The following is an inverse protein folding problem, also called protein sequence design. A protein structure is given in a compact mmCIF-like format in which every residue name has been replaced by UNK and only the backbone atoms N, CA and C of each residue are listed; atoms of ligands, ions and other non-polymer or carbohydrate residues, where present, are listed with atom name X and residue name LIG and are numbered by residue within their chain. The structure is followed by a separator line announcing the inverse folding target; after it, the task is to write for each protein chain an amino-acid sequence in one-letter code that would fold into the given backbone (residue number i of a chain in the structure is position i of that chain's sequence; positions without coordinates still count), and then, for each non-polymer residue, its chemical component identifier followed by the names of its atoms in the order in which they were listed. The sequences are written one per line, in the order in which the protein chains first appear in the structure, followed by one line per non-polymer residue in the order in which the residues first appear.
data_IF_518401993005
#
_entry.id   IF_518401993005
#
_cell.length_a   1.000
_cell.length_b   1.000
_cell.length_c   1.000
_cell.angle_alpha   90.00
_cell.angle_beta   90.00
_cell.angle_gamma   90.00
#
_symmetry.space_group_name_H-M   'P 1'
#
loop_
_entity.id
_entity.type
_entity.pdbx_description
1 polymer ?
#
# COMPACT_ATOMS: atom_id res chain seq x y z
N UNK A 1 -2.39 37.82 6.18
CA UNK A 1 -3.10 37.58 5.75
C UNK A 1 -4.17 36.23 5.68
N UNK A 2 -4.81 35.95 6.90
CA UNK A 2 -4.84 34.15 6.55
C UNK A 2 -5.82 34.34 5.49
N UNK A 3 -5.41 33.00 4.51
CA UNK A 3 -6.39 32.91 3.50
C UNK A 3 -7.80 31.36 4.10
N UNK A 4 -8.97 32.06 4.33
CA UNK A 4 -10.12 31.69 4.67
C UNK A 4 -10.23 30.44 3.78
N UNK A 5 -10.26 30.62 2.30
CA UNK A 5 -10.42 29.30 1.70
C UNK A 5 -9.51 28.54 2.16
N UNK A 6 -8.39 28.32 2.18
CA UNK A 6 -7.01 27.53 2.50
C UNK A 6 -7.96 26.74 3.46
N UNK A 7 -7.77 27.89 4.90
CA UNK A 7 -8.47 27.20 5.89
C UNK A 7 -9.46 25.88 5.81
N UNK A 8 -10.26 26.45 5.10
CA UNK A 8 -11.36 25.59 4.91
C UNK A 8 -12.04 24.58 4.46
N UNK A 9 -10.93 24.34 3.14
CA UNK A 9 -10.05 22.74 3.01
C UNK A 9 -9.16 22.13 3.59
N UNK A 10 -8.13 22.43 4.31
CA UNK A 10 -7.52 22.04 5.51
C UNK A 10 -8.77 21.18 6.44
N UNK A 11 -9.77 21.98 6.81
CA UNK A 11 -10.88 21.62 7.95
C UNK A 11 -11.62 20.39 6.62
N UNK A 12 -11.74 20.47 5.71
CA UNK A 12 -12.61 19.30 4.65
C UNK A 12 -11.58 18.29 4.26
N UNK A 13 -10.18 18.15 5.00
CA UNK A 13 -9.18 17.07 4.46
C UNK A 13 -9.52 16.22 5.98
N UNK A 14 -9.52 17.08 7.20
CA UNK A 14 -9.77 15.96 8.82
C UNK A 14 -11.16 16.43 8.64
N UNK A 15 -12.04 16.58 8.18
CA UNK A 15 -13.68 15.81 7.88
C UNK A 15 -13.72 14.27 7.05
N UNK A 16 -12.50 14.57 5.87
CA UNK A 16 -12.57 13.22 5.04
C UNK A 16 -11.78 12.30 6.25
N UNK A 17 -10.82 12.33 7.05
CA UNK A 17 -9.93 11.77 7.68
C UNK A 17 -10.99 10.86 8.93
N UNK A 18 -11.67 11.74 9.72
CA UNK A 18 -12.18 11.08 10.03
C UNK A 18 -13.82 10.81 9.57
N UNK A 19 -14.21 10.68 8.52
CA UNK A 19 -15.41 10.05 8.39
C UNK A 19 -14.50 8.68 7.91
N UNK A 20 -13.57 8.33 6.92
CA UNK A 20 -12.79 7.40 6.97
C UNK A 20 -12.37 6.87 8.08
N UNK A 21 -11.85 7.41 9.13
CA UNK A 21 -11.99 6.42 10.31
C UNK A 21 -13.13 6.03 11.07
N UNK A 22 -14.46 6.88 10.65
CA UNK A 22 -15.47 6.12 11.49
C UNK A 22 -16.20 4.79 10.68
N UNK A 23 -15.91 4.95 9.56
CA UNK A 23 -16.15 3.83 8.67
C UNK A 23 -15.70 2.58 9.16
N UNK A 24 -14.31 2.38 9.11
CA UNK A 24 -13.09 1.07 9.60
C UNK A 24 -13.83 -0.04 9.36
N UNK A 25 -13.53 -0.44 7.91
CA UNK A 25 -14.05 -1.82 7.26
C UNK A 25 -14.60 -1.54 6.21
N UNK A 26 -15.21 -2.59 5.35
CA UNK A 26 -15.77 -3.09 4.19
C UNK A 26 -16.80 -2.16 3.51
N UNK A 27 -17.56 -1.69 4.61
CA UNK A 27 -19.03 -0.87 4.05
C UNK A 27 -18.69 0.98 3.26
N UNK A 28 -17.49 0.80 3.02
CA UNK A 28 -17.51 2.43 2.42
C UNK A 28 -18.70 2.33 1.16
N UNK A 29 -18.92 3.33 0.35
CA UNK A 29 -19.28 3.84 -0.73
C UNK A 29 -18.97 3.41 -1.67
N UNK A 30 -19.83 3.42 -2.68
CA UNK A 30 -18.40 3.46 -4.23
C UNK A 30 -18.42 5.11 -4.43
N UNK A 31 -19.04 6.12 -4.57
CA UNK A 31 -19.19 6.87 -4.27
C UNK A 31 -18.10 8.13 -3.47
N UNK A 32 -17.84 7.32 -2.17
CA UNK A 32 -16.70 7.92 -1.66
C UNK A 32 -15.37 7.46 -2.16
N UNK A 33 -15.52 6.03 -1.93
CA UNK A 33 -14.42 5.84 -2.71
C UNK A 33 -13.97 6.39 -4.06
N UNK A 34 -14.57 6.46 -5.03
CA UNK A 34 -14.01 7.08 -6.41
C UNK A 34 -14.17 8.45 -6.10
N UNK A 35 -14.79 8.97 -5.42
CA UNK A 35 -14.13 10.41 -4.30
C UNK A 35 -12.91 10.66 -3.89
N UNK A 36 -12.48 9.74 -3.18
CA UNK A 36 -11.08 9.55 -1.97
C UNK A 36 -10.01 9.46 -3.29
N UNK A 37 -10.35 8.19 -4.34
CA UNK A 37 -9.27 7.74 -5.28
C UNK A 37 -9.17 8.89 -6.27
N UNK A 38 -10.31 9.78 -6.48
CA UNK A 38 -10.07 10.63 -7.74
C UNK A 38 -10.19 12.49 -7.04
N UNK A 39 -9.56 12.46 -6.13
CA UNK A 39 -9.17 13.72 -5.52
C UNK A 39 -7.90 13.96 -4.98
N UNK A 40 -7.58 15.43 -4.93
CA UNK A 40 -6.30 15.80 -4.54
C UNK A 40 -6.74 16.63 -3.16
N UNK A 41 -6.02 16.48 -1.76
CA UNK A 41 -6.53 16.77 -0.67
C UNK A 41 -5.45 18.52 -0.39
N UNK A 42 -6.11 19.13 0.77
CA UNK A 42 -5.01 20.26 0.62
C UNK A 42 -4.84 19.99 2.32
N UNK A 43 -3.38 19.66 1.98
CA UNK A 43 -2.71 19.08 3.17
C UNK A 43 -2.33 20.15 4.01
N UNK A 44 -2.79 19.51 5.49
CA UNK A 44 -2.22 20.15 6.86
C UNK A 44 -0.64 20.61 6.56
N UNK A 45 -0.26 21.44 7.80
CA UNK A 45 1.50 20.81 8.22
C UNK A 45 1.25 19.57 8.90
N UNK A 46 2.74 18.86 7.93
CA UNK A 46 2.70 17.49 8.01
C UNK A 46 2.03 16.35 7.28
N UNK A 47 1.17 17.52 6.54
CA UNK A 47 -0.01 16.59 5.81
C UNK A 47 1.16 15.89 4.49
N UNK A 48 0.50 14.57 4.36
CA UNK A 48 1.11 13.64 3.80
C UNK A 48 0.01 12.41 2.59
N UNK A 49 -0.25 12.66 1.00
CA UNK A 49 -1.03 12.15 0.76
C UNK A 49 -0.17 11.08 -0.73
N UNK A 50 -0.70 10.35 -0.77
CA UNK A 50 -0.36 8.86 -1.86
C UNK A 50 -1.46 8.36 -2.41
N UNK A 51 -0.87 7.95 -3.79
CA UNK A 51 -1.43 6.93 -4.66
C UNK A 51 -0.22 5.82 -4.35
N UNK A 52 -1.19 4.57 -4.42
CA UNK A 52 -0.19 3.26 -4.27
C UNK A 52 -1.13 1.94 -5.18
N UNK A 53 -0.10 1.92 -6.04
CA UNK A 53 -0.64 0.46 -6.77
C UNK A 53 0.14 -0.22 -6.86
N UNK A 54 -0.38 -1.69 -6.33
CA UNK A 54 0.40 -3.13 -6.23
C UNK A 54 -0.58 -4.18 -6.89
N UNK A 55 0.53 -4.55 -7.83
CA UNK A 55 0.06 -6.08 -8.56
C UNK A 55 1.10 -7.27 -8.07
N UNK A 56 0.18 -8.12 -8.04
CA UNK A 56 0.94 -9.12 -7.66
C UNK A 56 0.72 -10.50 -8.63
N UNK A 57 1.77 -11.44 -9.10
CA UNK A 57 1.68 -12.05 -10.31
C UNK A 57 1.18 -13.36 -9.87
N UNK A 58 0.45 -14.45 -10.20
CA UNK A 58 0.40 -15.67 -10.08
C UNK A 58 1.06 -16.61 -10.20
N UNK A 59 1.49 -16.43 -10.93
CA UNK A 59 2.92 -17.55 -11.67
C UNK A 59 3.93 -17.31 -11.69
N UNK A 60 4.59 -18.85 -11.10
CA UNK A 60 6.17 -18.93 -11.01
C UNK A 60 6.59 -19.19 -9.38
N UNK A 61 8.18 -19.48 -9.66
CA UNK A 61 8.79 -19.77 -8.01
C UNK A 61 8.60 -18.02 -6.99
N UNK A 62 9.21 -17.28 -8.17
CA UNK A 62 9.61 -15.95 -7.89
C UNK A 62 8.46 -15.12 -8.86
N UNK A 63 7.02 -14.37 -8.57
CA UNK A 63 6.33 -14.46 -9.33
C UNK A 63 6.62 -12.29 -9.69
N UNK A 64 5.69 -12.15 -11.21
CA UNK A 64 6.11 -11.14 -11.39
C UNK A 64 5.00 -10.06 -10.35
N UNK A 65 6.06 -9.15 -10.01
CA UNK A 65 5.43 -7.97 -9.02
C UNK A 65 5.99 -6.75 -9.41
N UNK A 66 4.66 -5.34 -9.45
CA UNK A 66 5.04 -4.24 -9.45
C UNK A 66 4.65 -3.56 -8.75
N UNK A 67 4.99 -2.26 -8.19
CA UNK A 67 4.38 -0.99 -7.51
C UNK A 67 4.54 0.17 -8.27
N UNK A 68 3.95 0.86 -8.62
CA UNK A 68 3.69 2.27 -8.76
C UNK A 68 2.92 3.38 -7.53
N UNK A 69 4.10 4.43 -7.45
CA UNK A 69 3.76 5.52 -6.21
C UNK A 69 3.44 6.82 -7.14
N UNK A 70 2.29 7.63 -6.79
CA UNK A 70 2.11 9.38 -6.84
C UNK A 70 2.46 9.69 -5.23
N UNK A 71 3.40 10.38 -4.69
CA UNK A 71 3.31 10.36 -3.42
C UNK A 71 3.56 12.27 -3.66
N UNK A 72 2.99 13.13 -2.43
CA UNK A 72 3.24 14.48 -2.11
C UNK A 72 3.06 14.94 -0.84
N UNK A 73 3.48 16.24 -0.03
CA UNK A 73 3.55 16.32 0.95
C UNK A 73 3.25 17.99 1.28
N UNK A 74 2.59 18.41 2.19
CA UNK A 74 3.46 19.76 2.53
C UNK A 74 4.49 19.95 2.51
N UNK A 75 4.71 21.20 1.73
CA UNK A 75 5.72 22.14 1.89
C UNK A 75 5.92 22.67 0.33
N UNK A 76 7.16 23.36 -0.39
CA UNK A 76 7.44 23.11 -1.45
C UNK A 76 8.19 22.39 -2.06
N UNK A 77 9.43 21.43 -1.54
CA UNK A 77 10.57 20.59 -1.74
C UNK A 77 10.25 19.20 -1.04
N UNK A 78 11.19 18.50 -1.55
CA UNK A 78 12.08 17.60 -0.76
C UNK A 78 12.86 16.88 -1.55
N UNK A 79 13.71 16.00 -0.97
CA UNK A 79 14.65 14.96 -1.48
C UNK A 79 14.18 14.05 -1.44
N UNK A 80 14.14 13.19 -2.39
CA UNK A 80 13.58 11.54 -2.73
C UNK A 80 14.62 11.04 -3.77
N UNK A 81 14.96 10.07 -3.03
CA UNK A 81 16.04 9.16 -3.77
C UNK A 81 17.73 9.83 -3.65
N UNK A 82 17.73 10.97 -3.14
CA UNK A 82 18.96 12.20 -3.36
C UNK A 82 18.43 13.01 -4.12
N UNK A 83 17.42 13.34 -4.99
CA UNK A 83 16.73 14.45 -5.85
C UNK A 83 16.36 15.62 -5.21
N UNK A 84 16.10 16.46 -5.87
CA UNK A 84 15.46 17.57 -5.36
C UNK A 84 14.19 17.17 -6.18
N UNK A 85 12.70 17.25 -5.50
CA UNK A 85 11.40 17.04 -6.01
C UNK A 85 10.98 18.53 -5.41
N UNK A 86 10.46 19.21 -6.61
CA UNK A 86 9.66 20.19 -6.29
C UNK A 86 7.70 19.94 -5.90
N UNK A 87 7.65 20.45 -4.75
CA UNK A 87 5.83 20.11 -4.30
C UNK A 87 4.95 20.97 -4.74
N UNK A 88 4.75 21.60 -5.90
CA UNK A 88 3.65 23.00 -6.48
C UNK A 88 2.22 22.49 -6.54
N UNK A 89 1.50 23.19 -5.75
CA UNK A 89 0.22 23.13 -6.08
C UNK A 89 -0.51 23.99 -7.55
N UNK A 90 -0.99 23.75 -8.42
CA UNK A 90 -1.19 24.29 -9.46
C UNK A 90 -2.26 24.40 -9.86
N UNK A 91 -3.01 24.15 -8.76
CA UNK A 91 -5.05 24.23 -8.77
C UNK A 91 -5.65 23.16 -8.48
N UNK A 92 -6.79 22.99 -8.47
CA UNK A 92 -7.44 22.23 -8.05
C UNK A 92 -7.29 20.72 -8.91
N UNK A 93 -7.03 19.65 -8.19
CA UNK A 93 -6.60 18.02 -9.13
C UNK A 93 -5.27 18.47 -9.87
N UNK A 94 -4.55 19.67 -9.90
CA UNK A 94 -3.30 19.55 -10.55
C UNK A 94 -2.20 19.54 -9.44
N UNK A 95 -0.68 19.67 -9.58
CA UNK A 95 -0.28 19.53 -8.87
C UNK A 95 1.04 18.69 -9.25
N UNK A 96 2.33 19.42 -9.13
CA UNK A 96 3.55 18.66 -8.99
C UNK A 96 3.62 17.45 -7.89
N UNK A 97 4.08 16.31 -8.04
CA UNK A 97 4.52 14.90 -7.15
C UNK A 97 5.63 14.15 -7.76
N UNK A 98 6.03 13.46 -6.45
CA UNK A 98 7.03 12.22 -6.84
C UNK A 98 6.28 11.43 -8.09
N UNK A 99 6.57 10.65 -8.62
CA UNK A 99 5.31 9.41 -9.16
C UNK A 99 6.89 8.67 -9.65
N UNK A 100 7.20 7.32 -8.95
CA UNK A 100 8.19 5.98 -9.06
C UNK A 100 7.47 4.99 -9.23
N UNK A 101 8.23 3.91 -9.50
CA UNK A 101 8.08 2.64 -9.67
C UNK A 101 8.86 1.41 -10.09
N UNK A 102 8.41 0.08 -9.84
CA UNK A 102 9.38 -0.53 -10.12
C UNK A 102 8.83 -1.87 -10.66
N UNK A 103 9.10 -2.87 -11.47
CA UNK A 103 8.51 -4.01 -12.01
C UNK A 103 9.74 -5.47 -11.99
N UNK A 104 9.65 -6.23 -10.79
CA UNK A 104 9.98 -7.46 -10.76
C UNK A 104 9.74 -8.09 -11.69
N UNK A 105 10.34 -8.85 -12.87
CA UNK A 105 9.68 -9.68 -14.36
C UNK A 105 9.52 -11.31 -14.31
N UNK A 106 10.15 -11.75 -12.75
CA UNK A 106 10.75 -13.42 -12.26
C UNK A 106 11.74 -13.34 -12.38
N UNK A 107 12.34 -12.30 -12.69
CA UNK A 107 14.14 -12.54 -13.05
C UNK A 107 14.76 -11.65 -12.20
N UNK A 108 14.50 -10.44 -12.36
CA UNK A 108 15.61 -9.47 -11.85
C UNK A 108 14.23 -8.04 -11.47
N UNK A 109 14.87 -6.67 -10.91
CA UNK A 109 14.28 -5.54 -10.56
C UNK A 109 14.69 -4.75 -11.63
N UNK A 110 13.49 -4.50 -12.23
CA UNK A 110 13.39 -2.84 -13.15
C UNK A 110 13.27 -1.77 -12.88
N UNK A 111 13.64 -0.77 -12.13
CA UNK A 111 13.61 0.08 -12.26
C UNK A 111 13.02 1.34 -12.60
N UNK A 112 12.11 1.54 -12.68
CA UNK A 112 10.82 2.52 -13.71
C UNK A 112 11.54 3.83 -13.73
N UNK A 113 12.03 4.13 -12.45
CA UNK A 113 12.63 5.77 -11.98
C UNK A 113 11.99 5.91 -11.38
N UNK A 114 12.55 7.49 -10.54
CA UNK A 114 11.66 8.41 -9.85
C UNK A 114 11.48 9.52 -11.06
N UNK A 115 10.02 10.51 -10.64
CA UNK A 115 10.19 12.24 -11.88
C UNK A 115 9.37 12.78 -10.59
N UNK A 116 9.91 14.22 -11.01
CA UNK A 116 9.26 15.38 -10.78
C UNK A 116 8.10 15.75 -11.61
N UNK A 117 6.78 14.72 -11.57
CA UNK A 117 5.90 14.70 -12.27
C UNK A 117 4.57 15.48 -12.17
N UNK A 118 4.13 16.54 -13.12
CA UNK A 118 2.69 17.03 -12.82
C UNK A 118 1.46 16.05 -13.13
N UNK A 119 1.14 15.92 -11.83
CA UNK A 119 0.07 15.01 -12.01
C UNK A 119 -1.27 15.86 -12.20
N UNK A 120 -2.63 15.32 -12.77
CA UNK A 120 -3.67 16.04 -13.18
C UNK A 120 -4.87 14.71 -12.73
N UNK A 121 -5.94 15.46 -12.18
CA UNK A 121 -7.12 14.62 -11.87
C UNK A 121 -8.06 15.05 -12.51
N UNK A 122 -8.71 14.40 -13.48
CA UNK A 122 -9.87 14.78 -14.24
C UNK A 122 -11.12 13.80 -14.36
N UNK A 123 -12.16 13.92 -13.51
CA UNK A 123 -13.35 13.42 -13.34
C UNK A 123 -13.30 12.19 -12.51
N UNK A 124 -12.40 10.93 -13.39
CA UNK A 124 -12.62 9.09 -12.96
C UNK A 124 -11.10 8.67 -13.93
N UNK A 125 -9.85 9.94 -13.69
CA UNK A 125 -9.01 9.61 -14.29
C UNK A 125 -7.43 10.77 -13.49
N UNK A 126 -6.43 9.73 -13.22
CA UNK A 126 -5.39 10.20 -13.05
C UNK A 126 -4.22 10.07 -14.11
N UNK A 127 -3.69 11.08 -14.43
CA UNK A 127 -2.46 11.41 -15.35
C UNK A 127 -1.44 11.98 -14.97
N UNK A 128 -0.12 11.01 -14.74
CA UNK A 128 1.21 11.49 -14.75
C UNK A 128 2.37 11.32 -15.37
N UNK A 129 3.60 10.90 -15.10
CA UNK A 129 4.06 11.16 -15.60
C UNK A 129 5.70 9.85 -14.65
N UNK A 130 6.12 8.65 -15.86
CA UNK A 130 7.30 8.02 -14.77
C UNK A 130 8.69 7.64 -15.72
N UNK A 131 9.50 8.60 -15.67
CA UNK A 131 10.60 8.51 -16.24
C UNK A 131 10.20 8.81 -18.35
N UNK A 132 9.24 9.84 -18.33
CA UNK A 132 8.84 9.69 -19.52
C UNK A 132 7.75 9.55 -20.13
N UNK A 133 7.70 8.35 -19.30
CA UNK A 133 6.29 7.72 -19.68
C UNK A 133 5.29 8.11 -19.46
N UNK A 134 4.47 8.33 -20.18
CA UNK A 134 2.78 8.78 -19.39
C UNK A 134 2.36 7.48 -19.07
N UNK A 135 2.21 8.26 -17.79
CA UNK A 135 0.85 7.17 -16.71
C UNK A 135 -0.51 7.31 -16.27
N UNK A 136 -1.14 6.57 -16.67
CA UNK A 136 -2.63 6.79 -17.08
C UNK A 136 -3.15 5.71 -16.09
N UNK A 137 -4.22 6.15 -14.85
CA UNK A 137 -5.53 5.29 -14.36
C UNK A 137 -6.79 5.83 -14.52
N UNK A 138 -7.40 5.45 -15.31
CA UNK A 138 -8.79 5.81 -15.39
C UNK A 138 -9.68 4.49 -14.99
N UNK A 139 -11.17 5.03 -15.16
CA UNK A 139 -12.52 4.07 -14.38
C UNK A 139 -12.70 4.45 -12.98
N UNK A 140 -13.60 3.26 -12.58
CA UNK A 140 -14.34 3.59 -11.23
C UNK A 140 -14.05 2.08 -10.86
N UNK A 141 -14.67 2.43 -9.17
CA UNK A 141 -14.80 1.00 -9.09
C UNK A 141 -15.84 0.21 -9.24
N UNK A 142 -15.98 -1.24 -9.62
CA UNK A 142 -15.05 -2.23 -9.85
C UNK A 142 -13.79 -1.87 -10.74
N UNK A 143 -14.08 -1.48 -11.85
CA UNK A 143 -13.23 -1.66 -12.77
C UNK A 143 -12.39 -0.40 -13.23
N UNK A 144 -10.99 -0.55 -13.44
CA UNK A 144 -10.16 0.43 -13.48
C UNK A 144 -9.26 -0.39 -14.91
N UNK A 145 -8.55 0.72 -15.34
CA UNK A 145 -7.45 0.51 -16.15
C UNK A 145 -6.05 1.22 -16.06
N UNK A 146 -5.48 0.83 -16.16
CA UNK A 146 -3.16 1.58 -15.33
C UNK A 146 -2.80 0.84 -16.61
N UNK A 147 -2.19 2.14 -17.51
CA UNK A 147 -1.16 2.35 -18.88
C UNK A 147 -0.29 2.84 -18.12
N UNK A 148 0.87 2.90 -18.36
CA UNK A 148 2.17 3.52 -18.32
C UNK A 148 2.94 3.54 -20.02
N UNK A 149 2.99 4.15 -20.64
CA UNK A 149 3.59 4.02 -21.63
C UNK A 149 3.14 2.61 -22.40
N UNK A 150 4.16 2.11 -23.17
CA UNK A 150 4.21 0.58 -23.73
C UNK A 150 5.08 -0.14 -22.54
N UNK A 151 4.88 -0.31 -21.97
CA UNK A 151 5.55 -0.76 -20.63
C UNK A 151 4.40 -1.70 -19.68
N UNK A 152 3.36 -1.04 -19.21
CA UNK A 152 2.42 -1.83 -18.65
C UNK A 152 0.55 -1.02 -18.96
N UNK A 153 -0.19 -2.22 -19.51
CA UNK A 153 -1.29 -1.70 -19.80
C UNK A 153 -2.40 -2.96 -19.14
N UNK A 154 -2.83 -2.49 -17.87
CA UNK A 154 -3.54 -3.03 -17.26
C UNK A 154 -4.96 -3.12 -16.69
N UNK A 155 -5.63 -4.36 -16.83
CA UNK A 155 -7.36 -4.19 -16.83
C UNK A 155 -7.40 -4.88 -15.55
N UNK A 156 -7.86 -3.99 -14.78
CA UNK A 156 -8.21 -4.31 -13.28
C UNK A 156 -9.94 -3.97 -13.26
N UNK A 157 -10.32 -5.38 -12.39
CA UNK A 157 -11.71 -5.89 -12.50
C UNK A 157 -12.14 -6.70 -11.16
N UNK A 158 -13.88 -6.51 -10.93
CA UNK A 158 -14.15 -7.19 -9.68
C UNK A 158 -13.44 -8.82 -9.30
N UNK A 159 -12.72 -9.00 -8.53
CA UNK A 159 -12.59 -10.17 -7.58
C UNK A 159 -13.82 -10.57 -6.84
N UNK A 160 -13.48 -12.13 -6.28
CA UNK A 160 -14.86 -12.77 -5.77
C UNK A 160 -14.19 -12.16 -4.11
N UNK A 161 -13.60 -11.58 -3.76
CA UNK A 161 -13.06 -11.50 -2.28
C UNK A 161 -13.91 -10.97 -1.24
N UNK A 162 -14.41 -11.67 -0.18
CA UNK A 162 -14.95 -11.36 1.03
C UNK A 162 -15.23 -9.54 1.30
N UNK A 163 -13.89 -9.13 1.03
CA UNK A 163 -13.70 -7.40 0.88
C UNK A 163 -13.15 -7.10 0.18
N UNK A 164 -13.49 -6.63 -0.96
CA UNK A 164 -13.09 -6.23 -2.47
C UNK A 164 -12.49 -4.80 -2.13
N UNK A 165 -12.97 -3.99 -1.08
CA UNK A 165 -12.80 -2.81 -1.00
C UNK A 165 -12.76 -2.43 0.40
N UNK A 166 -12.00 -1.12 1.51
CA UNK A 166 -12.04 -0.89 2.86
C UNK A 166 -11.83 0.75 2.74
N UNK A 167 -12.53 1.07 3.59
CA UNK A 167 -11.87 2.32 4.48
C UNK A 167 -11.68 1.98 5.67
N UNK A 168 -10.00 2.79 5.83
CA UNK A 168 -9.70 2.91 7.07
C UNK A 168 -9.25 3.97 7.78
N UNK A 169 -9.18 4.41 8.65
CA UNK A 169 -8.42 5.69 9.63
C UNK A 169 -8.56 5.70 11.05
N UNK A 170 -7.18 6.65 11.59
CA UNK A 170 -7.13 6.58 12.95
C UNK A 170 -7.08 8.16 13.00
N UNK A 171 -7.81 8.87 13.90
CA UNK A 171 -7.66 10.81 14.14
C UNK A 171 -7.71 10.82 15.47
N UNK A 172 -6.44 11.26 15.38
CA UNK A 172 -6.01 11.94 17.10
C UNK A 172 -5.45 13.55 16.79
N UNK A 173 -6.89 14.37 16.73
CA UNK A 173 -6.01 15.60 16.61
C UNK A 173 -5.20 16.02 16.77
N UNK A 174 -4.32 17.05 16.47
CA UNK A 174 -4.25 17.50 14.88
C UNK A 174 -3.72 16.20 14.02
N UNK A 175 -3.73 15.49 14.77
CA UNK A 175 -2.69 14.10 13.61
C UNK A 175 -4.03 12.92 13.21
N UNK A 176 -3.66 12.32 12.08
CA UNK A 176 -4.29 11.04 11.95
C UNK A 176 -4.14 10.98 10.35
N UNK A 177 -4.42 9.72 10.01
CA UNK A 177 -4.26 9.26 8.40
C UNK A 177 -5.88 8.44 7.95
N UNK A 178 -6.15 8.32 6.69
CA UNK A 178 -7.16 7.90 6.04
C UNK A 178 -6.64 7.38 5.29
N UNK A 179 -7.41 5.95 4.34
CA UNK A 179 -7.03 5.53 3.29
C UNK A 179 -8.53 4.64 2.95
N UNK A 180 -8.61 4.23 1.48
CA UNK A 180 -9.01 3.82 0.87
C UNK A 180 -8.40 2.33 -0.14
N UNK A 181 -8.37 1.22 0.41
CA UNK A 181 -8.34 0.19 -0.55
C UNK A 181 -8.96 -0.88 -1.50
N UNK A 182 -8.79 -0.97 -2.50
CA UNK A 182 -9.31 -1.74 -2.96
C UNK A 182 -8.42 -2.93 -3.54
N UNK A 183 -9.39 -4.13 -3.45
CA UNK A 183 -8.77 -5.55 -4.28
C UNK A 183 -9.40 -5.93 -4.97
N UNK A 184 -9.06 -6.55 -5.99
CA UNK A 184 -9.09 -6.53 -7.37
C UNK A 184 -8.69 -7.65 -8.48
N UNK A 185 -9.26 -8.19 -9.08
CA UNK A 185 -8.57 -9.45 -10.08
C UNK A 185 -7.68 -8.63 -11.41
N UNK A 186 -6.72 -9.11 -11.68
CA UNK A 186 -6.18 -8.24 -13.09
C UNK A 186 -5.29 -8.92 -14.27
N UNK A 187 -5.65 -8.27 -15.18
CA UNK A 187 -5.21 -8.99 -16.42
C UNK A 187 -4.01 -7.90 -17.55
N UNK A 188 -3.52 -8.22 -18.15
CA UNK A 188 -3.04 -7.59 -18.99
C UNK A 188 -1.78 -7.80 -19.51
N UNK A 189 -0.86 -6.14 -19.48
CA UNK A 189 0.86 -6.52 -20.30
C UNK A 189 1.37 -5.80 -19.46
N UNK A 190 2.87 -6.13 -19.07
CA UNK A 190 3.26 -6.14 -17.95
C UNK A 190 5.43 -6.19 -18.82
N UNK A 191 5.81 -5.50 -18.96
CA UNK A 191 7.13 -5.37 -20.28
C UNK A 191 6.98 -6.43 -21.40
N UNK A 192 5.90 -6.32 -22.37
CA UNK A 192 5.88 -6.81 -23.34
C UNK A 192 5.41 -8.49 -22.96
N UNK A 193 5.03 -8.90 -21.85
CA UNK A 193 4.18 -10.13 -21.46
C UNK A 193 3.09 -10.05 -20.96
N UNK A 194 2.20 -11.28 -21.36
CA UNK A 194 1.32 -11.44 -20.78
C UNK A 194 1.17 -11.39 -18.93
N UNK A 195 0.28 -10.95 -18.15
CA UNK A 195 0.50 -10.60 -16.79
C UNK A 195 -1.29 -11.03 -16.10
N UNK A 196 -1.17 -11.48 -15.67
CA UNK A 196 -2.58 -11.87 -14.90
C UNK A 196 -2.04 -12.19 -13.18
N UNK A 197 -3.13 -11.76 -12.01
CA UNK A 197 -2.85 -11.60 -10.69
C UNK A 197 -3.85 -10.94 -10.41
N UNK A 198 -3.08 -10.46 -8.89
CA UNK A 198 -4.42 -9.55 -8.02
C UNK A 198 -3.68 -8.34 -7.84
N UNK A 199 -4.63 -7.76 -7.74
CA UNK A 199 -4.09 -6.21 -7.20
C UNK A 199 -4.70 -5.18 -5.66
N UNK A 200 -4.01 -4.76 -5.47
CA UNK A 200 -4.49 -4.07 -4.84
C UNK A 200 -3.65 -2.46 -4.82
N UNK A 201 -4.81 -1.40 -5.12
CA UNK A 201 -4.76 -0.38 -5.04
C UNK A 201 -5.23 0.56 -3.95
N UNK A 202 -4.31 1.44 -3.25
CA UNK A 202 -4.74 2.14 -2.26
C UNK A 202 -4.35 3.92 -2.30
N UNK A 203 -5.02 4.37 -1.73
CA UNK A 203 -4.81 5.99 -1.67
C UNK A 203 -4.82 6.62 0.24
N UNK A 204 -4.18 6.97 0.11
CA UNK A 204 -3.63 7.32 1.44
C UNK A 204 -3.51 9.13 1.65
N UNK A 205 -4.29 9.78 2.88
CA UNK A 205 -3.87 11.04 2.94
C UNK A 205 -3.67 11.02 4.44
N UNK A 206 -3.11 12.31 4.96
CA UNK A 206 -3.48 12.45 6.46
C UNK A 206 -2.11 13.35 6.87
N UNK A 207 -2.06 13.73 8.16
CA UNK A 207 -1.03 14.49 9.10
C UNK A 207 -0.58 13.85 9.80
N UNK A 208 0.30 13.61 9.52
CA UNK A 208 1.51 12.84 10.72
C UNK A 208 2.71 12.91 10.33
N UNK A 209 3.78 12.42 11.43
CA UNK A 209 5.48 11.93 11.40
C UNK A 209 5.52 11.06 10.39
N UNK A 210 6.83 11.13 9.72
CA UNK A 210 7.25 10.19 9.22
C UNK A 210 7.25 8.96 10.52
N UNK A 211 6.68 7.84 10.29
CA UNK A 211 6.30 7.09 11.03
C UNK A 211 7.00 5.88 11.18
N UNK A 212 8.54 5.18 11.92
CA UNK A 212 8.95 3.58 11.54
C UNK A 212 7.54 2.78 11.62
N UNK A 213 7.80 1.90 10.53
CA UNK A 213 6.47 1.09 10.52
C UNK A 213 6.62 -0.41 10.07
N UNK A 214 6.74 -1.88 10.15
CA UNK A 214 6.21 -2.73 9.22
C UNK A 214 4.58 -3.10 8.75
N UNK A 215 4.99 -3.46 7.56
CA UNK A 215 3.37 -3.80 6.76
C UNK A 215 3.70 -4.97 5.81
N UNK A 216 2.40 -5.94 6.14
CA UNK A 216 2.70 -6.80 5.17
C UNK A 216 1.27 -7.21 4.70
N UNK A 217 1.33 -7.57 3.43
CA UNK A 217 0.16 -8.83 3.16
C UNK A 217 0.58 -9.26 1.82
N UNK A 218 0.32 -10.93 2.26
CA UNK A 218 0.52 -11.84 1.58
C UNK A 218 -1.15 -12.27 1.26
N UNK A 219 -0.92 -13.28 0.00
CA UNK A 219 -1.98 -13.86 -0.82
C UNK A 219 -1.70 -14.98 -0.84
N UNK A 220 -2.79 -15.89 -0.90
CA UNK A 220 -2.39 -17.45 -1.36
C UNK A 220 -3.20 -17.88 -2.18
N UNK A 221 -2.92 -19.41 -3.03
CA UNK A 221 -2.85 -19.65 -4.18
C UNK A 221 -5.32 -19.81 -4.56
N UNK A 222 -5.08 -20.16 -2.70
CA UNK A 222 -6.39 -20.46 -2.20
C UNK A 222 -7.36 -19.08 -2.04
N UNK A 223 -6.70 -17.88 -2.64
CA UNK A 223 -7.22 -16.62 -2.71
C UNK A 223 -7.55 -16.23 -0.39
N UNK A 224 -7.22 -17.06 0.18
CA UNK A 224 -6.40 -16.54 1.85
C UNK A 224 -5.96 -15.28 1.18
N UNK A 225 -5.86 -14.62 2.77
CA UNK A 225 -4.86 -13.60 2.24
C UNK A 225 -4.59 -13.36 4.44
N UNK A 226 -3.17 -13.12 4.41
CA UNK A 226 -2.98 -12.56 5.73
C UNK A 226 -2.26 -11.67 5.25
N UNK A 227 -2.65 -10.35 6.33
CA UNK A 227 -2.15 -8.98 6.22
C UNK A 227 -1.99 -8.36 7.91
N UNK A 228 -0.86 -7.95 8.01
CA UNK A 228 -0.21 -7.13 9.21
C UNK A 228 0.39 -6.16 9.44
N UNK A 229 0.17 -5.29 10.66
CA UNK A 229 0.95 -4.01 10.26
C UNK A 229 1.14 -3.73 11.96
N UNK A 230 2.20 -3.43 12.42
CA UNK A 230 2.63 -2.42 13.04
C UNK A 230 3.50 -1.54 13.19
N UNK A 231 3.27 -0.13 14.02
CA UNK A 231 3.95 1.11 13.87
C UNK A 231 5.12 0.63 15.18
N UNK A 232 6.30 1.24 14.83
CA UNK A 232 7.45 1.09 15.45
C UNK A 232 7.44 2.24 16.68
N UNK A 233 8.55 2.11 17.73
CA UNK A 233 9.17 3.14 18.37
C UNK A 233 10.85 4.06 17.60
N UNK A 234 11.13 3.60 16.57
CA UNK A 234 12.47 3.48 15.91
C UNK A 234 12.55 2.57 15.09
N UNK A 235 13.89 2.43 14.78
CA UNK A 235 14.87 1.21 13.39
C UNK A 235 14.89 0.42 14.08
N UNK A 236 14.89 0.18 15.18
CA UNK A 236 15.45 -1.36 15.51
C UNK A 236 14.60 -1.59 17.01
N UNK A 237 13.49 -0.82 16.84
CA UNK A 237 12.31 -1.30 18.24
C UNK A 237 11.90 -2.85 17.90
N UNK A 238 11.68 -3.48 19.13
CA UNK A 238 10.71 -4.39 19.30
C UNK A 238 9.73 -4.18 20.08
N UNK A 239 9.46 -2.85 20.15
CA UNK A 239 8.21 -2.58 21.07
C UNK A 239 7.45 -1.78 19.78
N UNK A 240 6.36 -1.87 19.89
CA UNK A 240 5.27 -1.45 18.47
C UNK A 240 4.02 -0.21 19.65
N UNK A 241 3.38 0.72 19.33
CA UNK A 241 2.42 1.80 19.35
C UNK A 241 1.45 0.92 19.34
N UNK A 242 1.22 0.27 17.81
CA UNK A 242 -0.23 -0.49 16.84
C UNK A 242 0.34 -1.52 16.57
N UNK A 243 -0.19 -2.54 16.62
CA UNK A 243 -0.40 -4.08 16.35
C UNK A 243 -1.45 -3.99 15.42
N UNK A 244 -1.64 -4.87 14.58
CA UNK A 244 -2.70 -5.51 13.79
C UNK A 244 -2.36 -7.13 12.74
N UNK A 245 -3.21 -7.89 12.81
CA UNK A 245 -2.93 -9.04 12.26
C UNK A 245 -4.34 -9.74 12.11
N UNK A 246 -4.30 -10.05 10.32
CA UNK A 246 -5.56 -10.50 10.33
C UNK A 246 -5.57 -11.47 9.22
N UNK A 247 -6.40 -12.89 9.10
CA UNK A 247 -6.20 -13.51 8.12
C UNK A 247 -7.86 -13.67 7.63
N UNK A 248 -7.81 -13.44 6.40
CA UNK A 248 -8.99 -13.71 5.58
C UNK A 248 -8.82 -15.25 4.74
N UNK A 249 -9.64 -16.30 5.44
CA UNK A 249 -9.77 -17.30 5.65
C UNK A 249 -11.24 -17.54 4.31
N UNK A 250 -10.44 -17.74 3.06
CA UNK A 250 -11.51 -18.11 1.28
C UNK A 250 -12.43 -18.95 2.11
N UNK A 251 -11.88 -19.75 2.16
CA UNK A 251 -12.08 -21.28 2.59
C UNK A 251 -13.41 -21.50 2.96
N UNK A 252 -13.48 -21.08 4.44
CA UNK A 252 -14.29 -20.94 5.22
C UNK A 252 -14.97 -19.80 5.12
N UNK A 253 -14.79 -18.28 4.34
CA UNK A 253 -15.52 -17.13 4.20
C UNK A 253 -15.89 -16.61 5.62
N UNK A 254 -14.12 -16.65 6.02
CA UNK A 254 -14.13 -15.69 7.38
C UNK A 254 -12.82 -14.90 7.83
N UNK A 255 -13.18 -14.05 8.49
CA UNK A 255 -11.86 -13.51 8.91
C UNK A 255 -11.75 -13.66 10.26
N UNK A 256 -10.71 -14.12 10.19
CA UNK A 256 -9.86 -14.33 11.50
C UNK A 256 -9.06 -13.07 12.20
N UNK A 257 -9.58 -12.36 13.01
CA UNK A 257 -8.84 -10.88 13.64
C UNK A 257 -8.67 -11.16 14.67
N UNK A 258 -7.25 -10.67 15.41
CA UNK A 258 -6.18 -11.08 16.41
C UNK A 258 -6.52 -9.37 17.18
N UNK A 259 -7.31 -10.16 18.26
CA UNK A 259 -7.33 -8.88 19.37
C UNK A 259 -5.95 -8.11 20.07
N UNK A 260 -5.89 -7.13 20.02
CA UNK A 260 -3.78 -6.64 20.79
C UNK A 260 -2.97 -7.68 20.37
N UNK A 261 -2.93 -8.39 19.42
CA UNK A 261 -1.50 -9.22 19.14
C UNK A 261 0.00 -9.16 19.69
N UNK A 262 0.19 -10.06 20.47
CA UNK A 262 1.83 -9.92 20.41
C UNK A 262 2.49 -9.88 19.53
N UNK A 263 2.43 -9.11 18.65
CA UNK A 263 3.60 -9.23 17.41
C UNK A 263 5.22 -9.33 17.55
N UNK A 264 5.62 -10.28 17.22
CA UNK A 264 7.14 -9.90 17.09
C UNK A 264 7.98 -10.44 15.63
N UNK A 265 8.80 -9.78 15.11
CA UNK A 265 9.13 -9.83 13.97
C UNK A 265 10.49 -9.52 14.02
N UNK A 266 11.07 -10.43 12.83
CA UNK A 266 12.43 -10.60 13.06
C UNK A 266 12.87 -10.73 11.75
N UNK A 267 14.20 -10.95 11.47
CA UNK A 267 15.19 -11.09 9.94
C UNK A 267 16.33 -11.69 10.25
N UNK A 268 16.02 -12.81 9.60
CA UNK A 268 17.47 -13.68 9.04
C UNK A 268 18.54 -13.41 7.83
N UNK A 269 19.27 -13.00 7.97
CA UNK A 269 20.21 -13.07 6.77
C UNK A 269 21.58 -13.75 6.60
N UNK A 270 20.76 -14.85 5.57
CA UNK A 270 22.05 -16.15 5.54
C UNK A 270 22.11 -16.25 3.83
N UNK A 271 21.74 -17.56 3.19
CA UNK A 271 22.01 -17.23 1.58
C UNK A 271 20.86 -16.84 1.06
N UNK A 272 19.28 -17.20 1.90
CA UNK A 272 18.29 -16.02 1.59
C UNK A 272 17.75 -15.40 2.56
N UNK A 273 17.38 -14.17 2.11
CA UNK A 273 16.70 -12.86 3.34
C UNK A 273 15.44 -13.32 3.53
N UNK A 274 15.23 -13.76 5.43
CA UNK A 274 13.82 -14.08 5.75
C UNK A 274 13.51 -13.15 6.59
N UNK A 275 12.28 -13.15 6.65
CA UNK A 275 11.58 -12.24 7.45
C UNK A 275 10.49 -13.25 8.29
N UNK A 276 10.23 -13.07 9.62
CA UNK A 276 9.50 -14.22 10.50
C UNK A 276 8.62 -13.14 11.11
N UNK A 277 7.49 -13.38 10.96
CA UNK A 277 6.46 -12.51 11.72
C UNK A 277 5.96 -13.73 12.59
N UNK A 278 5.44 -13.37 13.51
CA UNK A 278 4.82 -14.10 14.85
C UNK A 278 4.24 -12.99 15.74
N UNK A 279 3.08 -13.36 15.84
CA UNK A 279 1.23 -13.19 16.53
C UNK A 279 0.86 -14.02 17.29
N UNK A 280 0.66 -13.34 17.98
CA UNK A 280 -0.13 -14.37 19.60
C UNK A 280 -1.23 -13.57 20.42
N UNK A 281 -2.61 -14.06 20.58
CA UNK A 281 -3.42 -13.24 21.32
C UNK A 281 -4.07 -14.63 22.17
N UNK A 282 -5.27 -14.47 23.34
CA UNK A 282 -5.39 -14.61 23.86
C UNK A 282 -5.96 -16.45 23.71
N UNK A 283 -5.96 -16.76 21.93
CA UNK A 283 -6.63 -18.06 21.88
C UNK A 283 -6.05 -18.11 20.51
N UNK A 284 -5.66 -17.71 19.83
CA UNK A 284 -4.62 -17.85 18.52
C UNK A 284 -3.38 -17.35 18.73
N UNK A 285 -2.73 -18.37 17.56
CA UNK A 285 -0.85 -18.26 17.37
C UNK A 285 -0.70 -18.11 15.96
N UNK A 286 0.21 -17.42 15.79
CA UNK A 286 0.31 -17.30 14.10
C UNK A 286 1.56 -16.93 13.92
N UNK A 287 2.11 -17.69 12.93
CA UNK A 287 3.75 -17.44 12.60
C UNK A 287 3.86 -17.24 11.00
N UNK A 288 4.62 -16.94 9.84
CA UNK A 288 4.71 -17.15 8.93
C UNK A 288 6.61 -16.70 8.86
N UNK A 289 7.04 -17.64 7.79
CA UNK A 289 8.52 -16.86 7.09
C UNK A 289 8.28 -16.24 5.49
N UNK A 290 8.47 -15.63 5.61
CA UNK A 290 8.48 -14.48 3.98
C UNK A 290 10.24 -14.69 3.60
N UNK A 291 10.50 -15.75 2.30
CA UNK A 291 11.68 -15.14 1.80
C UNK A 291 11.10 -13.94 0.55
N UNK A 292 12.45 -13.31 1.00
CA UNK A 292 12.57 -12.08 -0.25
C UNK A 292 12.69 -12.41 -1.45
N UNK A 293 12.46 -12.51 -2.51
CA UNK A 293 12.85 -12.62 -3.51
C UNK A 293 13.61 -11.51 -4.77
N UNK A 294 12.82 -10.12 -4.04
CA UNK A 294 13.51 -8.95 -4.44
C UNK A 294 12.75 -7.63 -3.49
N UNK A 295 13.82 -6.92 -3.86
CA UNK A 295 13.61 -5.22 -2.47
C UNK A 295 13.59 -4.26 -3.66
N UNK A 296 13.31 -3.07 -3.09
CA UNK A 296 13.01 -1.56 -3.78
C UNK A 296 13.79 -0.17 -2.29
N UNK A 297 14.60 0.40 -2.34
CA UNK A 297 14.69 0.95 -1.34
C UNK A 297 14.45 2.67 -1.70
N UNK A 298 13.42 3.32 -1.21
CA UNK A 298 12.98 4.81 -0.95
C UNK A 298 13.75 5.57 0.14
N UNK A 299 14.34 6.50 -0.45
CA UNK A 299 14.76 7.51 0.55
C UNK A 299 14.25 8.84 0.61
N UNK A 300 13.23 9.62 1.70
CA UNK A 300 12.35 10.80 1.59
C UNK A 300 12.98 12.15 2.57
N UNK A 301 13.24 12.63 2.26
CA UNK A 301 13.98 13.96 3.39
C UNK A 301 13.25 15.41 3.02
N UNK A 302 12.81 16.18 3.93
CA UNK A 302 12.39 17.36 3.85
C UNK A 302 10.76 17.42 4.70
N UNK A 303 11.30 17.71 6.05
CA UNK A 303 10.35 17.81 6.97
C UNK A 303 10.31 16.96 8.18
N UNK A 304 11.24 15.73 8.01
CA UNK A 304 12.01 14.43 8.77
C UNK A 304 12.53 13.94 7.51
N UNK A 305 13.60 12.44 8.38
CA UNK A 305 14.38 11.68 7.04
C UNK A 305 13.14 10.29 7.46
N UNK A 306 13.19 9.49 6.33
CA UNK A 306 12.30 7.82 6.54
C UNK A 306 13.06 7.13 4.76
N UNK A 307 13.76 6.15 5.62
CA UNK A 307 14.10 5.15 4.57
C UNK A 307 12.86 3.98 4.90
N UNK A 308 12.14 4.27 3.26
CA UNK A 308 10.75 2.82 3.13
C UNK A 308 11.97 2.02 2.15
N UNK A 309 11.87 0.57 2.33
CA UNK A 309 11.99 -0.33 1.97
C UNK A 309 10.86 -1.13 1.80
N UNK A 310 10.73 -1.81 0.57
CA UNK A 310 9.80 -2.99 -0.13
C UNK A 310 10.38 -4.12 -0.50
N UNK A 311 10.01 -5.03 0.14
CA UNK A 311 10.37 -6.28 -0.19
C UNK A 311 9.10 -7.16 -0.85
N UNK A 312 9.47 -7.58 -2.28
CA UNK A 312 8.67 -8.63 -2.59
C UNK A 312 8.91 -10.03 -1.77
N UNK A 313 7.89 -10.95 -1.30
CA UNK A 313 7.85 -12.09 -0.83
C UNK A 313 7.15 -13.02 -1.13
N UNK A 314 7.57 -14.25 -0.94
CA UNK A 314 6.84 -15.37 -0.91
C UNK A 314 7.06 -16.47 0.37
N UNK A 315 5.65 -16.88 1.15
CA UNK A 315 5.84 -17.49 1.84
C UNK A 315 6.29 -19.23 2.11
N UNK A 316 7.84 -19.48 3.14
CA UNK A 316 8.60 -20.38 3.38
C UNK A 316 7.36 -21.09 4.18
N UNK A 317 7.14 -20.97 4.99
CA UNK A 317 6.20 -21.43 6.42
C UNK A 317 5.04 -20.70 6.69
N UNK A 318 3.92 -20.92 6.79
CA UNK A 318 2.62 -20.74 7.82
C UNK A 318 2.24 -21.37 8.39
N UNK A 319 1.76 -21.13 9.52
CA UNK A 319 1.18 -21.79 10.73
C UNK A 319 0.15 -21.02 11.54
N UNK A 320 -0.89 -20.97 11.41
CA UNK A 320 -2.11 -20.15 12.04
C UNK A 320 -3.11 -21.09 12.88
N UNK A 321 -3.08 -21.36 14.18
CA UNK A 321 -3.96 -21.81 15.15
C UNK A 321 -4.96 -21.35 15.93
N UNK A 322 -6.21 -21.84 16.24
CA UNK A 322 -7.08 -21.27 16.84
C UNK A 322 -7.32 -21.79 17.34
N UNK A 323 -8.67 -22.19 18.40
CA UNK A 323 -9.05 -22.59 19.60
C UNK A 323 -9.37 -24.51 18.12
N UNK A 324 -10.35 -24.13 17.21
CA UNK A 324 -10.71 -24.94 16.84
C UNK A 324 -10.43 -25.97 15.39
N UNK A 325 -9.05 -25.13 15.14
CA UNK A 325 -8.72 -25.14 13.41
C UNK A 325 -7.23 -25.01 13.72
N UNK A 326 -6.26 -25.59 13.21
CA UNK A 326 -4.90 -25.42 12.15
C UNK A 326 -4.81 -25.00 10.68
N UNK A 327 -4.55 -24.24 10.30
CA UNK A 327 -4.24 -23.51 8.78
C UNK A 327 -2.48 -23.33 8.58
N UNK A 328 -1.93 -24.39 7.72
CA UNK A 328 -0.49 -24.42 7.04
C UNK A 328 -0.11 -23.87 6.29
N UNK A 329 0.64 -23.47 5.16
CA UNK A 329 0.89 -23.69 3.51
C UNK A 329 0.13 -24.11 3.15
N UNK A 330 0.28 -25.66 3.25
CA UNK A 330 -0.02 -26.89 2.66
C UNK A 330 -1.83 -26.42 2.27
N UNK A 331 -2.53 -26.11 3.30
CA UNK A 331 -4.05 -26.00 2.94
C UNK A 331 -4.23 -24.89 1.68
N UNK A 332 -3.19 -23.49 1.95
CA UNK A 332 -3.05 -22.67 1.19
C UNK A 332 -2.58 -22.28 0.23
N UNK A 333 -1.67 -23.70 -0.55
CA UNK A 333 -1.36 -23.26 -1.92
C UNK A 333 0.41 -22.35 -1.46
N UNK A 334 0.72 -22.16 -2.39
CA UNK A 334 1.68 -21.09 -2.68
C UNK A 334 0.86 -19.85 -2.43
N UNK A 335 2.40 -18.76 -2.36
CA UNK A 335 1.83 -17.65 -2.18
C UNK A 335 2.97 -16.36 -2.64
N UNK A 336 2.21 -15.03 -2.74
CA UNK A 336 3.08 -13.94 -3.06
C UNK A 336 2.58 -12.74 -2.46
N UNK A 337 3.37 -11.64 -2.13
CA UNK A 337 3.04 -10.26 -1.27
C UNK A 337 3.99 -9.26 -1.49
N UNK A 338 3.86 -8.33 -0.32
CA UNK A 338 4.91 -7.42 0.01
C UNK A 338 5.13 -7.44 1.35
N UNK A 339 6.30 -7.07 1.80
CA UNK A 339 6.69 -6.76 3.28
C UNK A 339 7.05 -5.39 3.43
N UNK A 340 7.00 -4.22 3.66
CA UNK A 340 7.43 -3.20 4.09
C UNK A 340 7.95 -3.00 5.68
N UNK A 341 9.20 -1.95 5.09
CA UNK A 341 9.93 -1.71 6.46
C UNK A 341 10.56 -0.33 5.99
N UNK A 342 9.56 0.47 7.09
CA UNK A 342 9.98 2.15 7.04
C UNK A 342 10.74 1.91 8.20
N UNK A 343 11.71 3.33 8.54
CA UNK A 343 12.64 3.66 9.61
C UNK A 343 13.03 5.13 8.73
N UNK A 344 13.54 5.96 9.98
CA UNK A 344 14.31 6.97 9.86
C UNK A 344 15.62 6.98 9.55
#
# INVERSE_FOLDING_TARGET
MIDINRIKRIWGTYSLVRKLSAINGPNVSKTLLDRVMYSSEALPLLGKEYWWFLFFGQDGEKPVQLMLLIFRKHGKKMLFNNKEMVLRNLGKNKFQAVTAGWVYDGKRLHDLGDTNAIVRIQEKSIVSEISGQKMILCGGFPDYRLKVGDTIDLNIKKANYLEDKDACGVFIPPFGMGWVDIFSDVDGIVLGRKFKGTSHLQKVVGATIFGPFHWGRIIFQNSSVASFFCLKTGKDSKKYFRRSLTFYDHENNEIIRFDNPKLKISKRKGATFLWIVKGKDKDKDFRIVLETYARKQFVMKGGGSQVYVEYAVTPRELSLKTRDRAITLDDLGKGVGTFEDAYW
#
